data_IF_416447987971
#
_entry.id   IF_416447987971
#
_cell.length_a   1.000
_cell.length_b   1.000
_cell.length_c   1.000
_cell.angle_alpha   90.00
_cell.angle_beta   90.00
_cell.angle_gamma   90.00
#
_symmetry.space_group_name_H-M   'P 1'
#
loop_
_entity.id
_entity.type
_entity.pdbx_description
1 polymer ?
#
# COMPACT_ATOMS: atom_id res chain seq x y z
N UNK A 1 4.23 45.87 4.44
CA UNK A 1 3.05 47.34 5.19
C UNK A 1 1.73 46.85 5.80
N UNK A 2 1.09 45.51 5.69
CA UNK A 2 -0.43 45.06 5.94
C UNK A 2 -0.39 45.14 7.75
N UNK A 3 0.54 44.75 8.31
CA UNK A 3 0.36 44.77 9.52
C UNK A 3 0.39 45.91 10.65
N UNK A 4 0.34 46.83 10.54
CA UNK A 4 0.17 48.47 11.18
C UNK A 4 -1.05 49.06 11.08
N UNK A 5 -1.65 48.18 9.82
CA UNK A 5 -3.37 48.99 9.86
C UNK A 5 -4.52 47.95 10.43
N UNK A 6 -4.49 46.84 10.60
CA UNK A 6 -5.29 46.02 11.53
C UNK A 6 -4.84 46.33 13.28
N UNK A 7 -3.71 46.49 14.10
CA UNK A 7 -3.13 47.38 14.99
C UNK A 7 -4.49 48.83 15.40
N UNK A 8 -4.38 49.52 14.57
CA UNK A 8 -5.07 50.83 14.56
C UNK A 8 -6.72 50.47 13.82
N UNK A 9 -7.11 49.61 13.93
CA UNK A 9 -8.75 49.10 13.74
C UNK A 9 -9.29 48.63 14.93
N UNK A 10 -8.50 48.38 15.74
CA UNK A 10 -8.70 47.36 16.99
C UNK A 10 -8.54 48.92 18.10
N UNK A 11 -7.39 49.21 18.33
CA UNK A 11 -7.69 50.72 19.22
C UNK A 11 -8.82 51.31 18.97
N UNK A 12 -9.58 51.76 17.92
CA UNK A 12 -11.16 52.31 17.51
C UNK A 12 -12.18 52.16 17.69
N UNK A 13 -12.08 50.68 18.15
CA UNK A 13 -13.20 50.12 18.69
C UNK A 13 -13.50 49.83 20.09
N UNK A 14 -12.42 49.98 20.54
CA UNK A 14 -12.77 50.38 22.52
C UNK A 14 -12.95 51.66 22.65
N UNK A 15 -13.14 52.82 22.23
CA UNK A 15 -13.06 54.25 22.61
C UNK A 15 -14.92 54.82 22.37
N UNK A 16 -15.98 53.41 21.85
CA UNK A 16 -16.87 54.14 21.74
C UNK A 16 -18.18 53.20 22.33
N UNK A 17 -17.90 52.59 23.77
CA UNK A 17 -18.36 52.12 24.69
C UNK A 17 -18.88 52.90 25.89
N UNK A 18 -17.78 53.90 26.50
CA UNK A 18 -17.59 54.99 27.42
C UNK A 18 -18.69 56.32 26.91
N UNK A 19 -20.18 55.97 27.68
CA UNK A 19 -20.75 57.23 27.31
C UNK A 19 -22.30 56.62 28.13
N UNK A 20 -22.49 56.83 29.14
CA UNK A 20 -23.97 57.20 30.25
C UNK A 20 -23.75 56.09 31.00
N UNK A 21 -23.21 56.71 32.64
CA UNK A 21 -23.62 56.00 33.36
C UNK A 21 -23.84 57.39 34.35
N UNK A 22 -24.92 57.84 35.15
CA UNK A 22 -25.43 58.76 35.86
C UNK A 22 -24.80 58.43 37.16
N UNK A 23 -24.29 60.13 38.40
CA UNK A 23 -24.27 59.42 39.27
C UNK A 23 -24.57 59.36 40.03
N UNK A 24 -24.26 58.13 40.69
CA UNK A 24 -25.42 58.06 42.72
C UNK A 24 -23.99 57.58 43.01
N UNK A 25 -23.50 58.49 43.93
CA UNK A 25 -22.48 58.42 45.31
C UNK A 25 -22.56 56.59 46.25
N UNK A 26 -21.19 56.44 46.23
CA UNK A 26 -21.11 55.11 47.30
C UNK A 26 -19.86 54.43 46.17
N UNK A 27 -18.59 54.53 47.04
CA UNK A 27 -17.54 53.17 47.01
C UNK A 27 -17.59 52.92 45.51
N UNK A 28 -16.88 53.60 44.79
CA UNK A 28 -16.28 53.01 43.67
C UNK A 28 -14.88 52.54 42.92
N UNK A 29 -14.35 52.75 44.30
CA UNK A 29 -12.52 51.79 43.69
C UNK A 29 -12.72 50.43 44.25
N UNK A 30 -13.84 50.06 44.93
CA UNK A 30 -13.84 48.53 45.33
C UNK A 30 -14.15 47.18 44.09
N UNK A 31 -15.37 48.16 43.40
CA UNK A 31 -15.81 47.39 42.41
C UNK A 31 -15.32 47.72 40.20
N UNK A 32 -14.39 48.90 40.82
CA UNK A 32 -13.78 48.76 39.30
C UNK A 32 -12.27 48.07 39.51
N UNK A 33 -11.88 47.51 40.68
CA UNK A 33 -10.86 46.65 40.84
C UNK A 33 -11.19 45.39 40.13
N UNK A 34 -12.10 44.99 40.97
CA UNK A 34 -12.83 43.31 40.19
C UNK A 34 -13.18 43.00 39.19
N UNK A 35 -14.00 44.54 38.36
CA UNK A 35 -14.13 44.31 36.97
C UNK A 35 -13.04 44.30 35.81
N UNK A 36 -12.06 45.33 36.10
CA UNK A 36 -11.00 45.01 35.46
C UNK A 36 -9.82 43.73 35.28
N UNK A 37 -9.87 42.65 36.99
CA UNK A 37 -9.53 41.47 36.93
C UNK A 37 -10.28 40.41 36.63
N UNK A 38 -11.52 40.82 36.21
CA UNK A 38 -12.42 39.33 35.80
C UNK A 38 -12.52 39.73 33.91
N UNK A 39 -11.91 40.68 33.59
CA UNK A 39 -12.00 41.46 32.22
C UNK A 39 -10.46 40.83 31.43
N UNK A 40 -9.59 40.70 32.54
CA UNK A 40 -8.11 40.38 32.28
C UNK A 40 -8.16 38.84 32.23
N UNK A 41 -8.68 38.31 33.29
CA UNK A 41 -9.01 36.97 33.66
C UNK A 41 -9.85 36.40 32.23
N UNK A 42 -10.62 36.88 31.85
CA UNK A 42 -11.33 36.06 30.64
C UNK A 42 -10.70 36.60 29.03
N UNK A 43 -9.96 37.77 29.04
CA UNK A 43 -9.13 37.59 27.98
C UNK A 43 -7.95 36.56 28.09
N UNK A 44 -7.24 36.02 29.08
CA UNK A 44 -6.16 35.49 29.58
C UNK A 44 -6.86 34.00 29.04
N UNK A 45 -7.61 33.45 29.58
CA UNK A 45 -8.88 32.37 29.30
C UNK A 45 -8.92 32.49 27.28
N UNK A 46 -9.43 33.40 27.09
CA UNK A 46 -9.51 33.32 25.52
C UNK A 46 -7.89 33.16 24.39
N UNK A 47 -7.03 33.58 25.34
CA UNK A 47 -5.78 33.52 24.54
C UNK A 47 -5.86 32.09 24.58
N UNK A 48 -5.64 31.46 26.52
CA UNK A 48 -5.39 29.92 26.33
C UNK A 48 -6.37 28.63 25.35
N UNK A 49 -7.36 29.11 25.37
CA UNK A 49 -8.29 28.63 24.24
C UNK A 49 -8.08 28.48 22.95
N UNK A 50 -7.38 30.09 22.60
CA UNK A 50 -6.83 30.06 21.30
C UNK A 50 -5.69 29.04 21.05
N UNK A 51 -4.85 29.53 21.99
CA UNK A 51 -3.60 28.67 21.87
C UNK A 51 -3.92 27.13 21.61
N UNK A 52 -4.31 26.43 22.50
CA UNK A 52 -4.79 25.25 22.87
C UNK A 52 -5.71 24.72 21.39
N UNK A 53 -6.17 25.49 20.90
CA UNK A 53 -7.20 25.19 19.23
C UNK A 53 -6.17 25.01 18.07
N UNK A 54 -5.17 26.44 18.43
CA UNK A 54 -3.78 25.89 17.22
C UNK A 54 -3.07 24.95 17.84
N UNK A 55 -2.67 24.35 18.61
CA UNK A 55 -1.63 22.74 18.94
C UNK A 55 -2.81 21.62 18.87
N UNK A 56 -4.25 22.15 18.84
CA UNK A 56 -5.05 21.07 18.33
C UNK A 56 -5.06 20.85 16.45
N UNK A 57 -5.40 22.17 15.93
CA UNK A 57 -5.46 22.10 14.66
C UNK A 57 -4.07 21.34 13.95
N UNK A 58 -2.94 21.50 14.27
CA UNK A 58 -1.61 21.72 13.82
C UNK A 58 -1.28 19.81 14.42
N UNK A 59 -1.72 19.17 15.52
CA UNK A 59 -1.66 17.76 15.94
C UNK A 59 -2.58 16.85 15.00
N UNK A 60 -3.74 17.70 14.43
CA UNK A 60 -4.67 17.79 13.02
C UNK A 60 -3.78 17.32 12.05
N UNK A 61 -3.14 18.12 11.67
CA UNK A 61 -2.52 18.24 10.50
C UNK A 61 -1.37 17.46 10.33
N UNK A 62 -0.82 17.48 11.55
CA UNK A 62 0.70 16.80 11.18
C UNK A 62 0.12 14.90 11.46
N UNK A 63 -0.66 14.78 12.17
CA UNK A 63 -0.83 13.32 12.84
C UNK A 63 0.28 12.56 13.12
N UNK A 64 1.00 13.37 14.33
CA UNK A 64 2.12 12.58 14.92
C UNK A 64 1.55 11.34 15.34
N UNK A 65 2.09 10.28 15.67
CA UNK A 65 2.29 9.09 16.39
C UNK A 65 2.66 8.85 17.42
N UNK A 66 2.23 8.65 18.83
CA UNK A 66 3.37 8.87 19.87
C UNK A 66 3.16 7.25 20.14
N UNK A 67 4.08 7.04 21.14
CA UNK A 67 4.92 5.71 21.50
C UNK A 67 3.86 4.94 22.50
N UNK A 68 2.72 5.61 23.28
CA UNK A 68 1.90 5.22 24.20
C UNK A 68 0.89 4.70 23.07
N UNK A 69 0.25 5.61 21.86
CA UNK A 69 -1.15 5.35 21.16
C UNK A 69 -0.90 4.17 20.49
N UNK A 70 1.07 4.04 19.78
CA UNK A 70 1.34 2.84 19.14
C UNK A 70 1.09 1.41 19.71
N UNK A 71 1.03 1.87 20.94
CA UNK A 71 1.58 0.22 21.33
C UNK A 71 0.31 0.02 22.58
N UNK A 72 -0.88 0.85 22.19
CA UNK A 72 -2.64 0.69 22.68
C UNK A 72 -2.86 -0.92 22.21
N UNK A 73 -3.74 -1.80 23.11
CA UNK A 73 -4.10 -2.94 22.44
C UNK A 73 -5.25 -2.98 21.21
N UNK A 74 -5.62 -1.33 21.31
CA UNK A 74 -7.00 -0.43 19.65
C UNK A 74 -6.15 -0.15 18.71
N UNK A 75 -4.60 0.20 18.72
CA UNK A 75 -4.48 0.35 17.72
C UNK A 75 -4.03 -0.44 16.47
N UNK A 76 -5.17 0.65 15.34
CA UNK A 76 -5.08 -0.36 14.29
C UNK A 76 -4.01 0.20 13.39
N UNK A 77 -2.99 -0.86 13.15
CA UNK A 77 -1.26 -0.56 12.13
C UNK A 77 -2.27 -0.76 11.13
N UNK A 78 -1.69 0.55 10.16
CA UNK A 78 -1.65 0.32 8.73
C UNK A 78 -1.23 -0.61 8.33
N UNK A 79 -1.59 -0.88 6.81
CA UNK A 79 -1.16 -2.03 6.22
C UNK A 79 0.84 -1.77 5.30
N UNK A 80 0.41 -0.45 5.53
CA UNK A 80 1.83 0.16 4.50
C UNK A 80 2.26 1.34 6.01
N UNK A 81 3.80 1.07 5.38
CA UNK A 81 4.54 1.64 6.30
C UNK A 81 5.97 1.99 5.71
N UNK A 82 6.20 3.19 5.84
CA UNK A 82 7.34 3.84 5.10
C UNK A 82 8.52 4.25 6.21
N UNK A 83 9.65 3.90 5.92
CA UNK A 83 10.88 4.29 6.99
C UNK A 83 11.44 5.56 6.63
N UNK A 84 11.50 6.33 7.74
CA UNK A 84 11.56 7.90 7.94
C UNK A 84 12.75 8.00 8.63
N UNK A 85 13.35 9.26 8.25
CA UNK A 85 14.23 10.11 8.97
C UNK A 85 13.59 10.86 9.63
N UNK A 86 14.16 10.92 10.93
CA UNK A 86 13.35 11.93 12.00
C UNK A 86 13.49 13.57 11.72
N UNK A 87 14.77 13.76 11.35
CA UNK A 87 15.19 15.03 10.77
C UNK A 87 14.03 15.41 9.64
N UNK A 88 13.11 15.08 9.22
CA UNK A 88 11.77 15.62 8.34
C UNK A 88 10.96 15.98 9.15
N UNK A 89 10.54 16.38 10.63
CA UNK A 89 9.80 16.76 10.90
C UNK A 89 10.22 17.35 12.77
N UNK A 90 11.41 17.60 12.31
CA UNK A 90 12.52 18.07 13.75
C UNK A 90 12.16 19.58 13.76
N UNK A 91 12.10 20.08 14.82
CA UNK A 91 11.64 21.68 15.33
C UNK A 91 10.19 21.79 15.73
N UNK A 92 9.31 20.93 15.27
CA UNK A 92 8.08 20.89 15.14
C UNK A 92 7.38 20.37 16.21
N UNK A 93 7.18 21.09 17.65
CA UNK A 93 6.61 21.16 18.98
C UNK A 93 5.70 19.82 18.99
N UNK A 94 5.19 19.68 18.24
CA UNK A 94 3.82 18.93 18.43
C UNK A 94 4.30 17.55 17.68
N UNK A 95 5.03 17.26 17.14
CA UNK A 95 6.01 15.98 16.38
C UNK A 95 7.24 15.37 17.74
N UNK A 96 7.23 16.65 18.50
CA UNK A 96 8.66 16.44 19.79
C UNK A 96 7.83 15.15 20.30
N UNK A 97 8.94 13.76 20.42
CA UNK A 97 8.91 12.55 21.50
C UNK A 97 7.86 11.36 20.38
N UNK A 98 7.05 12.19 19.37
CA UNK A 98 6.53 11.11 18.01
C UNK A 98 7.43 10.13 17.79
N UNK A 99 6.97 8.64 17.31
CA UNK A 99 7.75 7.58 16.64
C UNK A 99 7.57 7.28 15.29
N UNK A 100 7.05 8.72 14.77
CA UNK A 100 6.25 8.49 13.49
C UNK A 100 5.20 9.31 13.19
N UNK A 101 4.42 9.74 12.03
CA UNK A 101 3.48 10.50 11.97
C UNK A 101 2.60 9.23 10.62
N UNK A 102 1.06 9.91 10.60
CA UNK A 102 -0.24 9.05 9.45
C UNK A 102 0.08 10.30 8.41
N UNK A 103 0.06 9.40 7.38
CA UNK A 103 -0.63 10.01 6.00
C UNK A 103 -1.32 8.99 5.54
N UNK A 104 -2.56 10.35 4.91
CA UNK A 104 -3.98 9.83 3.81
C UNK A 104 -3.98 9.73 2.60
N UNK A 105 -3.48 8.78 1.79
CA UNK A 105 -3.65 9.07 0.72
C UNK A 105 -3.88 8.08 -0.33
N UNK A 106 -4.61 8.39 -1.30
CA UNK A 106 -5.66 7.41 -1.99
C UNK A 106 -6.47 6.72 -1.32
N UNK A 107 -7.22 7.19 0.00
CA UNK A 107 -7.84 6.23 0.98
C UNK A 107 -7.34 4.98 1.47
N UNK A 108 -5.99 5.06 1.42
CA UNK A 108 -5.00 4.48 2.71
C UNK A 108 -4.53 5.15 3.29
N UNK A 109 -4.38 4.78 4.81
CA UNK A 109 -3.15 4.92 5.62
C UNK A 109 -1.90 4.54 5.69
N UNK A 110 -1.04 5.31 5.66
CA UNK A 110 0.34 5.09 5.48
C UNK A 110 0.87 5.38 7.40
N UNK A 111 1.66 4.50 7.76
CA UNK A 111 2.28 5.09 8.88
C UNK A 111 3.68 5.25 8.36
N UNK A 112 4.52 6.57 8.60
CA UNK A 112 5.83 7.11 8.38
C UNK A 112 6.21 7.18 9.29
N UNK A 113 7.67 5.57 9.82
CA UNK A 113 8.18 5.30 11.02
C UNK A 113 9.12 5.83 11.10
N UNK A 114 10.15 6.48 11.91
CA UNK A 114 11.16 7.19 11.81
C UNK A 114 11.79 5.74 12.42
N UNK A 115 13.03 5.79 11.49
CA UNK A 115 14.06 4.55 11.55
C UNK A 115 14.79 4.12 12.62
N UNK A 116 15.23 4.96 13.71
CA UNK A 116 15.24 4.84 15.12
C UNK A 116 14.30 3.94 16.09
N UNK A 117 12.78 4.03 15.33
CA UNK A 117 12.05 3.54 16.52
C UNK A 117 11.71 2.20 15.44
N UNK A 118 12.45 1.65 14.40
CA UNK A 118 12.19 0.35 13.93
C UNK A 118 12.30 -0.74 14.67
N UNK A 119 13.46 -1.08 15.22
CA UNK A 119 13.55 -2.15 16.04
C UNK A 119 12.34 -1.90 17.59
N UNK A 120 12.10 -1.07 17.88
CA UNK A 120 11.29 -0.88 19.18
C UNK A 120 9.43 -1.21 18.71
N UNK A 121 9.64 -0.71 17.55
CA UNK A 121 8.29 -1.15 16.77
C UNK A 121 7.47 -2.76 16.74
N UNK A 122 8.63 -4.06 17.05
CA UNK A 122 8.33 -4.84 17.18
C UNK A 122 7.48 -5.43 15.41
N UNK A 123 7.66 -4.62 14.94
CA UNK A 123 7.40 -5.25 13.38
C UNK A 123 8.81 -5.73 12.71
N UNK A 124 8.29 -6.97 11.72
CA UNK A 124 9.25 -7.61 11.08
C UNK A 124 9.06 -7.06 9.39
N UNK A 125 10.36 -6.51 9.12
CA UNK A 125 10.57 -6.31 7.70
C UNK A 125 11.33 -6.85 6.84
N UNK A 126 11.37 -7.70 5.55
CA UNK A 126 11.98 -8.37 4.93
C UNK A 126 12.18 -7.34 2.92
N UNK A 127 12.83 -7.05 2.88
CA UNK A 127 13.89 -7.08 3.53
C UNK A 127 14.63 -6.12 5.02
N UNK A 128 15.45 -6.67 5.07
CA UNK A 128 15.76 -5.79 6.94
C UNK A 128 15.93 -3.94 6.03
N UNK A 129 15.19 -3.46 7.25
CA UNK A 129 14.18 -1.80 7.10
C UNK A 129 15.34 -1.15 6.22
N UNK A 130 14.91 -0.38 5.20
CA UNK A 130 15.96 0.61 4.79
C UNK A 130 14.90 2.35 4.55
N UNK A 131 16.28 3.33 5.04
CA UNK A 131 15.56 4.88 4.81
C UNK A 131 14.89 4.88 3.58
N UNK A 132 13.77 5.38 3.90
CA UNK A 132 13.01 6.31 2.75
C UNK A 132 12.56 5.29 1.46
N UNK A 133 12.55 3.76 2.31
CA UNK A 133 11.66 2.70 1.43
C UNK A 133 10.36 2.05 2.16
N UNK A 134 9.50 2.07 1.37
CA UNK A 134 7.82 1.73 1.41
C UNK A 134 7.69 0.10 1.75
N UNK A 135 7.11 -0.22 2.84
CA UNK A 135 6.73 -1.44 3.01
C UNK A 135 5.37 -2.02 2.78
N UNK A 136 4.65 -2.89 2.55
CA UNK A 136 3.64 -3.56 2.41
C UNK A 136 3.03 -4.63 3.01
N UNK A 137 2.19 -4.58 4.70
CA UNK A 137 2.02 -6.24 4.96
C UNK A 137 1.90 -7.50 3.81
N UNK A 138 2.87 -8.42 4.33
CA UNK A 138 2.33 -9.59 3.52
C UNK A 138 1.08 -9.55 3.37
N UNK A 139 0.79 -10.27 2.01
CA UNK A 139 -0.55 -10.64 1.64
C UNK A 139 -1.14 -12.47 2.13
N UNK A 140 0.99 -13.19 2.13
CA UNK A 140 0.49 -14.55 2.44
C UNK A 140 -0.05 -15.06 3.87
N UNK A 141 -0.14 -14.12 4.95
CA UNK A 141 -0.30 -13.81 6.33
C UNK A 141 0.83 -14.54 6.65
N UNK A 142 1.88 -14.22 6.63
CA UNK A 142 3.80 -14.28 7.37
C UNK A 142 3.24 -13.16 8.39
N UNK A 143 2.72 -12.11 8.29
CA UNK A 143 2.35 -10.79 9.50
C UNK A 143 3.52 -10.27 9.20
N UNK A 144 4.51 -10.48 8.43
CA UNK A 144 5.48 -9.32 8.08
C UNK A 144 5.57 -7.82 7.23
N UNK A 145 6.35 -7.11 7.12
CA UNK A 145 5.98 -6.03 5.91
C UNK A 145 7.39 -6.15 4.48
N UNK A 146 6.76 -6.37 3.74
CA UNK A 146 7.67 -6.76 2.10
C UNK A 146 7.96 -5.26 1.69
N UNK A 147 8.92 -5.05 1.42
CA UNK A 147 9.70 -3.80 0.74
C UNK A 147 8.46 -4.24 -1.03
N UNK A 148 8.19 -2.65 -1.10
CA UNK A 148 7.40 -2.79 -2.46
C UNK A 148 8.38 -2.89 -3.28
N UNK A 149 9.63 -2.40 -3.54
CA UNK A 149 10.46 -2.90 -5.12
C UNK A 149 10.58 -3.95 -5.31
N UNK A 150 11.05 -5.11 -3.99
CA UNK A 150 11.08 -6.64 -4.50
C UNK A 150 9.90 -6.88 -3.84
N UNK A 151 8.52 -6.72 -3.52
CA UNK A 151 7.67 -7.44 -3.40
C UNK A 151 6.97 -8.61 -4.52
N UNK A 152 6.96 -8.09 -5.74
CA UNK A 152 6.43 -9.20 -6.77
C UNK A 152 7.68 -10.43 -7.23
N UNK A 153 9.43 -9.62 -6.97
CA UNK A 153 10.24 -10.64 -6.91
C UNK A 153 10.12 -11.83 -5.94
N UNK A 154 10.04 -11.27 -4.96
CA UNK A 154 9.96 -12.25 -3.17
C UNK A 154 8.72 -13.06 -3.46
N UNK A 155 7.37 -12.49 -3.79
CA UNK A 155 6.29 -13.56 -3.72
C UNK A 155 6.80 -14.56 -4.97
N UNK A 156 7.41 -14.56 -6.20
CA UNK A 156 7.24 -15.21 -6.74
C UNK A 156 8.05 -16.28 -6.13
N UNK A 157 9.53 -15.83 -5.52
CA UNK A 157 10.65 -17.14 -4.82
C UNK A 157 9.46 -17.97 -4.32
N UNK A 158 8.74 -17.01 -3.51
CA UNK A 158 7.87 -18.03 -2.08
C UNK A 158 7.02 -18.99 -3.13
N UNK A 159 6.28 -18.53 -4.28
CA UNK A 159 5.28 -19.17 -4.92
C UNK A 159 5.97 -20.45 -5.62
N UNK A 160 7.43 -20.02 -6.03
CA UNK A 160 8.53 -21.52 -6.70
C UNK A 160 8.83 -22.32 -5.00
N UNK A 161 8.80 -22.04 -4.02
CA UNK A 161 9.58 -22.88 -2.97
C UNK A 161 8.10 -23.62 -2.39
N UNK A 162 7.57 -22.86 -2.55
CA UNK A 162 5.86 -23.61 -2.11
C UNK A 162 5.66 -24.97 -3.25
N UNK A 163 5.75 -25.12 -4.65
CA UNK A 163 5.70 -25.95 -5.62
C UNK A 163 6.72 -26.84 -5.16
N UNK A 164 7.97 -26.52 -5.27
CA UNK A 164 8.98 -27.15 -4.81
C UNK A 164 8.64 -28.01 -3.91
N UNK A 165 8.50 -27.45 -2.87
CA UNK A 165 7.83 -28.50 -1.16
C UNK A 165 6.63 -29.13 -1.67
N UNK A 166 5.89 -28.80 -2.83
CA UNK A 166 4.75 -29.70 -2.81
C UNK A 166 4.94 -30.94 -3.63
N UNK A 167 6.24 -30.74 -4.62
CA UNK A 167 6.73 -32.11 -5.56
C UNK A 167 7.43 -32.83 -4.46
N UNK A 168 8.45 -31.97 -3.43
CA UNK A 168 8.84 -33.02 -2.52
C UNK A 168 7.94 -34.14 -1.68
N UNK A 169 6.94 -32.92 -1.12
CA UNK A 169 6.16 -33.61 -0.53
C UNK A 169 5.28 -35.02 -0.94
N UNK A 170 5.11 -34.59 -2.35
CA UNK A 170 4.05 -36.26 -3.02
C UNK A 170 4.99 -36.69 -3.05
N UNK A 171 6.78 -36.76 -2.69
CA UNK A 171 7.39 -37.68 -3.54
C UNK A 171 7.74 -38.12 -4.76
N UNK A 172 7.85 -36.80 -5.08
CA UNK A 172 8.43 -37.07 -6.71
C UNK A 172 9.60 -37.18 -7.15
N UNK A 173 10.45 -37.84 -8.09
CA UNK A 173 11.51 -37.95 -9.17
C UNK A 173 12.08 -36.81 -9.12
N UNK A 174 10.98 -36.30 -10.02
CA UNK A 174 11.64 -34.78 -10.82
C UNK A 174 10.45 -33.81 -10.90
N UNK A 175 10.96 -32.74 -11.14
CA UNK A 175 9.71 -31.13 -11.35
C UNK A 175 10.52 -30.48 -11.85
N UNK A 176 9.82 -29.15 -12.58
CA UNK A 176 9.93 -28.57 -13.53
C UNK A 176 9.10 -27.35 -13.24
N UNK A 177 9.45 -26.08 -13.42
CA UNK A 177 8.07 -25.49 -13.49
C UNK A 177 8.92 -24.18 -15.18
N UNK A 178 8.04 -23.67 -15.85
CA UNK A 178 7.90 -22.73 -16.90
C UNK A 178 7.25 -21.81 -16.60
N UNK A 179 7.63 -20.55 -17.12
CA UNK A 179 6.56 -19.48 -17.18
C UNK A 179 6.68 -18.91 -18.61
N UNK A 180 5.17 -18.47 -18.88
CA UNK A 180 5.20 -18.21 -20.53
C UNK A 180 4.21 -17.18 -20.39
N UNK A 181 4.30 -15.84 -21.13
CA UNK A 181 3.14 -14.64 -21.06
C UNK A 181 1.96 -15.31 -22.03
N UNK A 182 1.26 -15.52 -21.57
CA UNK A 182 -0.18 -15.68 -22.96
C UNK A 182 -0.41 -14.27 -23.68
N UNK A 183 -0.14 -14.17 -24.39
CA UNK A 183 -0.80 -13.06 -25.55
C UNK A 183 -2.30 -13.51 -26.21
N UNK A 184 -2.80 -13.29 -24.82
CA UNK A 184 -4.32 -12.73 -25.10
C UNK A 184 -4.51 -11.39 -25.56
N UNK A 185 -4.90 -11.09 -26.78
CA UNK A 185 -5.11 -9.61 -27.39
C UNK A 185 -5.82 -9.62 -25.90
N UNK A 186 -5.75 -8.49 -25.38
CA UNK A 186 -6.44 -7.18 -24.61
C UNK A 186 -7.56 -6.93 -26.18
N UNK A 187 -8.67 -7.53 -26.29
CA UNK A 187 -9.43 -7.08 -27.15
C UNK A 187 -9.94 -5.57 -26.53
N UNK A 188 -9.02 -4.31 -26.43
CA UNK A 188 -9.20 -2.80 -26.39
C UNK A 188 -10.21 -2.72 -27.41
N UNK A 189 -11.24 -3.26 -27.07
CA UNK A 189 -12.83 -2.36 -27.93
C UNK A 189 -12.66 -0.99 -27.55
N UNK A 190 -11.38 -0.43 -28.34
CA UNK A 190 -11.79 1.40 -28.30
C UNK A 190 -13.28 1.60 -28.57
N UNK A 191 -14.05 1.70 -28.04
CA UNK A 191 -15.67 2.82 -28.57
C UNK A 191 -14.80 3.94 -28.91
N UNK A 192 -15.18 4.15 -30.12
CA UNK A 192 -14.68 4.85 -31.08
C UNK A 192 -15.86 5.61 -30.80
N UNK A 193 -15.35 6.95 -29.90
CA UNK A 193 -16.35 8.82 -28.96
C UNK A 193 -16.49 8.66 -30.85
N UNK A 194 -18.10 8.70 -30.77
CA UNK A 194 -18.68 10.02 -31.52
C UNK A 194 -18.30 11.10 -31.68
N UNK A 195 -17.64 11.57 -32.29
CA UNK A 195 -17.49 13.11 -31.96
C UNK A 195 -17.72 13.49 -33.61
N UNK A 196 -18.99 13.97 -33.51
CA UNK A 196 -19.54 14.61 -34.51
C UNK A 196 -18.93 16.18 -34.55
N UNK A 197 -18.04 16.67 -35.73
CA UNK A 197 -18.52 17.69 -35.92
C UNK A 197 -17.88 17.58 -37.81
N UNK A 198 -18.34 18.11 -38.80
CA UNK A 198 -18.16 18.57 -39.95
C UNK A 198 -16.59 19.68 -40.57
N UNK A 199 -15.74 19.76 -41.04
CA UNK A 199 -15.88 19.78 -42.67
C UNK A 199 -14.61 18.98 -43.72
N UNK A 200 -15.42 18.96 -44.29
CA UNK A 200 -14.33 18.77 -46.07
C UNK A 200 -12.97 18.85 -46.41
N UNK A 201 -12.69 18.48 -47.31
CA UNK A 201 -11.33 18.40 -47.93
C UNK A 201 -10.82 16.47 -48.58
N UNK A 202 -11.27 16.61 -50.19
CA UNK A 202 -10.66 16.04 -51.14
C UNK A 202 -9.69 14.34 -51.06
N UNK A 203 -9.83 14.27 -51.49
CA UNK A 203 -8.87 12.90 -52.10
C UNK A 203 -7.57 12.26 -51.48
N UNK A 204 -7.41 10.94 -51.33
CA UNK A 204 -6.61 9.93 -52.17
C UNK A 204 -7.21 8.60 -51.71
N UNK A 205 -6.48 7.92 -52.69
CA UNK A 205 -6.26 6.52 -53.04
C UNK A 205 -6.54 5.20 -51.97
N UNK A 206 -7.48 4.34 -52.63
CA UNK A 206 -7.61 3.10 -51.54
C UNK A 206 -6.23 2.10 -52.00
N UNK A 207 -6.01 2.04 -50.99
CA UNK A 207 -4.82 1.01 -50.67
C UNK A 207 -4.84 -0.33 -49.63
N UNK A 208 -5.39 -1.37 -50.24
CA UNK A 208 -5.69 -2.28 -49.63
C UNK A 208 -4.27 -2.80 -49.48
N UNK A 209 -4.24 -2.69 -48.12
CA UNK A 209 -3.07 -3.17 -47.39
C UNK A 209 -3.27 -4.47 -47.00
N UNK A 210 -3.04 -5.83 -47.33
CA UNK A 210 -3.11 -7.13 -46.97
C UNK A 210 -2.11 -6.83 -45.67
N UNK A 211 -2.71 -6.66 -44.41
CA UNK A 211 -2.53 -6.94 -43.34
C UNK A 211 -1.90 -8.03 -43.12
N UNK A 212 -0.60 -9.03 -43.65
CA UNK A 212 0.11 -9.59 -43.19
C UNK A 212 0.01 -10.34 -41.86
N UNK A 213 -0.92 -10.56 -41.52
CA UNK A 213 -0.89 -11.28 -39.68
C UNK A 213 0.01 -12.54 -39.39
N UNK A 214 1.18 -12.05 -39.90
CA UNK A 214 2.38 -13.17 -39.40
C UNK A 214 2.64 -12.97 -38.19
N UNK A 215 1.16 -13.87 -37.86
CA UNK A 215 1.28 -14.66 -36.38
C UNK A 215 2.93 -15.42 -36.24
N UNK A 216 3.22 -15.54 -35.38
CA UNK A 216 4.55 -16.48 -34.70
C UNK A 216 5.01 -15.53 -33.86
N UNK A 217 4.00 -15.71 -32.75
CA UNK A 217 3.85 -15.51 -31.28
C UNK A 217 4.71 -16.87 -30.67
N UNK A 218 6.12 -16.63 -30.57
CA UNK A 218 7.08 -18.02 -30.30
C UNK A 218 6.84 -17.18 -28.67
N UNK A 219 5.60 -18.52 -27.74
CA UNK A 219 5.37 -18.12 -26.58
C UNK A 219 6.84 -18.71 -25.69
N UNK A 220 8.09 -17.71 -25.83
CA UNK A 220 9.36 -17.98 -25.04
C UNK A 220 9.31 -18.25 -23.40
N UNK A 221 8.93 -20.00 -23.54
CA UNK A 221 9.13 -20.50 -22.24
C UNK A 221 10.24 -20.02 -21.37
N UNK A 222 10.06 -19.17 -19.99
CA UNK A 222 11.38 -19.42 -19.15
C UNK A 222 11.40 -20.50 -18.09
N UNK A 223 12.28 -21.02 -18.32
CA UNK A 223 12.64 -22.10 -16.83
C UNK A 223 12.94 -21.71 -15.12
N UNK A 224 11.80 -21.65 -14.49
CA UNK A 224 11.77 -21.18 -13.16
C UNK A 224 12.82 -21.92 -12.33
N UNK A 225 12.46 -23.45 -12.18
CA UNK A 225 13.17 -24.15 -11.96
C UNK A 225 13.24 -25.48 -12.61
N UNK A 226 14.37 -26.05 -12.22
CA UNK A 226 14.24 -28.16 -12.46
C UNK A 226 15.34 -28.57 -11.26
N UNK A 227 14.44 -29.63 -10.92
CA UNK A 227 15.02 -30.38 -9.19
C UNK A 227 14.74 -31.93 -9.83
N UNK A 228 15.67 -32.21 -9.56
CA UNK A 228 15.64 -34.51 -9.32
C UNK A 228 15.34 -34.36 -7.66
N UNK A 229 14.62 -34.97 -7.30
CA UNK A 229 14.99 -35.69 -6.04
C UNK A 229 15.08 -37.24 -5.99
N UNK A 230 15.21 -37.84 -5.04
CA UNK A 230 15.34 -39.84 -4.87
C UNK A 230 14.18 -40.16 -5.16
N UNK A 231 12.95 -39.52 -5.22
CA UNK A 231 11.47 -39.99 -4.63
C UNK A 231 11.35 -40.69 -3.45
N UNK A 232 10.11 -40.62 -3.30
CA UNK A 232 9.29 -41.71 -2.47
C UNK A 232 8.15 -41.91 -2.60
N UNK A 233 8.05 -43.29 -2.20
CA UNK A 233 5.95 -43.63 -1.90
C UNK A 233 5.27 -43.79 -0.94
N UNK A 234 5.77 -42.44 -0.34
CA UNK A 234 4.93 -42.38 1.26
C UNK A 234 4.74 -40.67 0.49
N UNK A 235 3.40 -40.53 -0.18
CA UNK A 235 3.21 -38.83 -0.11
C UNK A 235 2.67 -38.37 1.40
N UNK A 236 3.00 -37.16 2.32
CA UNK A 236 2.89 -36.01 2.61
C UNK A 236 1.86 -35.19 2.16
N UNK A 237 0.94 -34.67 2.58
CA UNK A 237 0.30 -33.32 2.48
C UNK A 237 0.71 -32.39 2.70
N UNK A 238 1.12 -31.64 1.81
CA UNK A 238 1.78 -30.09 2.23
C UNK A 238 0.82 -29.17 2.17
N UNK A 239 1.48 -28.34 3.51
CA UNK A 239 0.65 -26.98 3.34
C UNK A 239 0.82 -25.89 2.73
N UNK A 240 -0.41 -25.45 2.22
CA UNK A 240 -0.42 -24.39 1.05
C UNK A 240 -0.34 -22.95 1.58
N UNK A 241 0.01 -22.17 1.40
CA UNK A 241 -0.16 -20.30 1.24
C UNK A 241 -0.86 -19.87 0.49
N UNK A 242 0.23 -19.71 -0.97
CA UNK A 242 -0.63 -19.25 -2.35
C UNK A 242 -1.24 -20.10 -3.09
N UNK A 243 -1.14 -21.46 -2.81
CA UNK A 243 -1.90 -22.20 -3.79
C UNK A 243 -3.06 -22.55 -3.19
N UNK A 244 -3.48 -22.08 -2.06
CA UNK A 244 -4.76 -23.01 -1.26
C UNK A 244 -6.12 -23.03 -2.07
N UNK A 245 -6.48 -22.12 -3.23
CA UNK A 245 -7.33 -22.11 -3.55
C UNK A 245 -7.58 -22.58 -4.92
N UNK A 246 -6.33 -23.39 -5.51
CA UNK A 246 -5.77 -23.48 -6.49
C UNK A 246 -6.43 -25.07 -6.82
N UNK A 247 -7.71 -25.28 -7.40
CA UNK A 247 -8.07 -26.35 -7.73
C UNK A 247 -7.26 -27.56 -8.61
N UNK A 248 -5.89 -27.35 -9.34
CA UNK A 248 -5.90 -28.02 -10.04
C UNK A 248 -4.37 -28.61 -9.16
N UNK A 249 -3.65 -27.67 -8.29
CA UNK A 249 -3.08 -28.06 -7.32
C UNK A 249 -3.30 -29.01 -6.46
N UNK A 250 -4.86 -28.75 -5.92
CA UNK A 250 -4.97 -29.43 -5.07
C UNK A 250 -5.73 -30.89 -5.25
N UNK A 251 -6.00 -30.95 -6.38
CA UNK A 251 -6.50 -31.93 -7.26
C UNK A 251 -5.16 -32.98 -7.01
N UNK A 252 -3.67 -32.81 -7.68
CA UNK A 252 -3.18 -33.11 -8.14
C UNK A 252 -2.74 -33.52 -6.26
N UNK A 253 -2.83 -32.68 -5.33
CA UNK A 253 -2.51 -33.60 -4.34
C UNK A 253 -3.25 -34.65 -3.47
N UNK A 254 -4.41 -34.22 -3.82
CA UNK A 254 -5.64 -35.41 -3.03
C UNK A 254 -5.18 -36.69 -4.08
N UNK A 255 -5.03 -37.00 -5.43
CA UNK A 255 -5.00 -37.85 -6.03
C UNK A 255 -3.63 -38.88 -5.53
N UNK A 256 -2.80 -37.76 -5.43
CA UNK A 256 -1.40 -38.67 -4.86
C UNK A 256 -1.51 -39.20 -3.35
N UNK A 257 -2.20 -38.16 -2.51
CA UNK A 257 -2.78 -38.50 -1.00
C UNK A 257 -3.89 -39.67 -0.72
N UNK A 258 -4.55 -39.93 -2.06
CA UNK A 258 -5.30 -40.64 -1.47
C UNK A 258 -5.64 -42.35 -1.22
N UNK A 259 -5.95 -42.82 -0.57
CA UNK A 259 -5.69 -43.96 -0.15
C UNK A 259 -5.81 -45.18 -1.32
N UNK A 260 -6.57 -44.81 -2.25
CA UNK A 260 -7.12 -45.82 -3.55
C UNK A 260 -5.74 -45.79 -4.19
N UNK A 261 -4.91 -46.82 -3.90
CA UNK A 261 -3.99 -47.09 -4.16
C UNK A 261 -3.69 -47.85 -5.85
N UNK A 262 -5.04 -47.62 -6.61
CA UNK A 262 -5.42 -48.55 -7.97
C UNK A 262 -4.98 -47.35 -9.12
N UNK A 263 -4.79 -46.85 -9.25
CA UNK A 263 -4.04 -45.87 -10.24
C UNK A 263 -3.07 -45.33 -9.93
N UNK A 264 -1.47 -44.83 -9.73
CA UNK A 264 -0.44 -45.05 -9.82
C UNK A 264 0.16 -43.61 -10.84
N UNK A 265 -0.10 -42.37 -10.23
CA UNK A 265 0.03 -41.02 -11.36
C UNK A 265 2.09 -41.57 -11.44
N UNK A 266 2.12 -41.60 -12.49
CA UNK A 266 3.52 -41.48 -13.04
C UNK A 266 4.24 -40.28 -12.95
N UNK A 267 3.26 -39.31 -13.97
CA UNK A 267 3.72 -37.94 -14.14
C UNK A 267 2.37 -37.04 -14.43
N UNK A 268 2.40 -35.53 -14.14
CA UNK A 268 1.31 -34.78 -14.05
C UNK A 268 1.50 -33.07 -14.16
N UNK A 269 1.18 -32.64 -15.44
CA UNK A 269 1.70 -31.28 -15.60
C UNK A 269 0.19 -30.33 -15.34
N UNK A 270 0.36 -29.46 -14.59
CA UNK A 270 -0.49 -28.62 -13.81
C UNK A 270 -0.13 -27.01 -14.79
N UNK A 271 -1.23 -26.85 -15.05
CA UNK A 271 -1.53 -24.97 -15.42
C UNK A 271 -2.26 -24.24 -14.54
N UNK A 272 -1.42 -23.32 -13.95
CA UNK A 272 -1.59 -22.18 -13.33
C UNK A 272 -1.90 -21.05 -14.23
N UNK A 273 -3.04 -20.10 -14.13
CA UNK A 273 -2.98 -19.01 -14.42
C UNK A 273 -2.35 -17.97 -13.14
N UNK A 274 -1.70 -17.37 -13.94
CA UNK A 274 -1.03 -16.34 -12.30
C UNK A 274 -1.91 -15.35 -11.83
N UNK A 275 -2.85 -15.04 -12.84
CA UNK A 275 -4.49 -14.43 -12.12
C UNK A 275 -5.33 -14.91 -11.20
N UNK A 276 -5.20 -15.95 -10.59
CA UNK A 276 -5.66 -16.98 -9.59
C UNK A 276 -5.04 -16.90 -8.41
N UNK A 277 -4.18 -16.55 -8.85
CA UNK A 277 -2.66 -16.23 -7.35
C UNK A 277 -1.63 -15.08 -7.21
N UNK A 278 -2.65 -13.92 -7.83
CA UNK A 278 -1.83 -12.77 -8.30
C UNK A 278 -1.05 -12.01 -6.92
N UNK A 279 -0.14 -11.72 -7.18
CA UNK A 279 0.51 -10.83 -5.69
C UNK A 279 -0.18 -9.81 -5.18
N UNK A 280 -0.47 -8.62 -5.91
CA UNK A 280 -1.66 -7.71 -5.93
C UNK A 280 -2.49 -7.86 -7.22
N UNK A 281 -4.08 -7.15 -6.52
CA UNK A 281 -4.76 -6.67 -7.59
C UNK A 281 -4.38 -5.57 -8.91
N UNK A 282 -5.21 -5.35 -9.71
CA UNK A 282 -4.33 -4.63 -10.62
C UNK A 282 -4.69 -3.06 -9.99
N UNK A 283 -6.52 -2.95 -9.08
CA UNK A 283 -7.00 -1.80 -8.60
C UNK A 283 -6.04 -1.68 -7.07
N UNK A 284 -5.41 -2.56 -6.47
CA UNK A 284 -4.83 -2.43 -5.15
C UNK A 284 -3.59 -1.68 -5.52
N UNK A 285 -2.91 -2.35 -6.61
CA UNK A 285 -1.43 -1.77 -7.44
C UNK A 285 -1.62 -0.10 -7.83
N UNK A 286 -2.88 0.07 -8.58
CA UNK A 286 -2.90 1.42 -8.82
C UNK A 286 -3.14 1.99 -8.20
N UNK A 287 -3.96 2.06 -6.76
CA UNK A 287 -3.91 2.59 -5.74
C UNK A 287 -2.66 3.07 -5.13
N UNK A 288 -2.09 2.16 -4.84
CA UNK A 288 -0.52 2.27 -4.21
C UNK A 288 0.42 3.09 -4.81
N UNK A 289 0.25 2.71 -6.23
CA UNK A 289 1.24 3.77 -6.93
C UNK A 289 0.65 5.02 -6.98
N UNK A 290 -0.50 5.18 -6.70
CA UNK A 290 -1.35 6.78 -6.76
C UNK A 290 -0.94 7.11 -5.69
N UNK A 291 -1.10 6.75 -4.68
CA UNK A 291 -0.59 7.13 -2.93
C UNK A 291 1.03 7.33 -2.62
N UNK A 292 1.84 6.73 -3.20
CA UNK A 292 3.45 7.28 -3.46
C UNK A 292 3.26 8.22 -3.99
N UNK A 293 3.09 8.25 -5.21
CA UNK A 293 3.20 9.03 -6.40
C UNK A 293 2.43 10.66 -5.29
N UNK A 294 1.97 10.67 -4.88
CA UNK A 294 0.59 11.51 -3.96
C UNK A 294 2.10 12.02 -2.86
N UNK A 295 2.41 11.23 -2.22
CA UNK A 295 3.24 11.65 -1.07
C UNK A 295 4.72 12.03 -1.58
N UNK A 296 5.56 11.89 -2.79
CA UNK A 296 6.67 12.08 -3.42
C UNK A 296 7.67 10.95 -3.25
N UNK A 297 7.02 9.83 -2.80
CA UNK A 297 8.31 8.50 -2.50
C UNK A 297 7.61 7.85 -4.24
N UNK A 298 9.30 7.67 -4.20
CA UNK A 298 10.11 6.83 -5.88
C UNK A 298 10.34 5.62 -5.16
N UNK A 299 9.40 5.12 -6.17
CA UNK A 299 9.64 3.40 -5.96
C UNK A 299 10.56 3.47 -7.66
N UNK A 300 11.66 2.51 -7.82
CA UNK A 300 12.18 1.88 -8.31
C UNK A 300 11.57 0.85 -9.85
N UNK A 301 10.30 0.85 -9.80
CA UNK A 301 9.65 0.37 -10.58
C UNK A 301 7.81 0.71 -10.40
N UNK A 302 6.63 0.21 -11.49
CA UNK A 302 5.40 0.29 -11.11
C UNK A 302 4.80 -0.84 -10.73
N UNK A 303 4.13 -0.60 -9.55
CA UNK A 303 3.18 -2.05 -8.70
C UNK A 303 2.02 -2.35 -10.17
N UNK A 304 1.86 -1.49 -10.78
CA UNK A 304 0.59 -1.63 -11.64
C UNK A 304 1.23 -2.18 -12.73
N UNK A 305 2.19 -2.10 -13.39
CA UNK A 305 2.80 -2.59 -14.60
C UNK A 305 3.57 -4.01 -14.31
N UNK A 306 3.85 -4.26 -12.92
CA UNK A 306 4.45 -5.34 -12.56
C UNK A 306 3.00 -6.35 -12.23
N UNK A 307 1.66 -5.97 -11.50
CA UNK A 307 1.03 -6.93 -11.77
C UNK A 307 -0.18 -6.93 -12.98
N UNK A 308 -0.09 -6.06 -13.95
CA UNK A 308 -0.28 -6.39 -15.21
C UNK A 308 0.07 -7.45 -15.98
N UNK A 309 1.79 -7.32 -15.67
CA UNK A 309 2.49 -8.53 -16.19
C UNK A 309 2.40 -9.91 -15.89
N UNK A 310 2.44 -9.69 -14.46
CA UNK A 310 1.32 -11.16 -13.95
C UNK A 310 0.67 -11.80 -13.93
N UNK A 311 -0.73 -10.88 -14.62
CA UNK A 311 -1.84 -11.41 -14.70
C UNK A 311 -1.99 -11.80 -16.08
N UNK A 312 -0.99 -11.86 -16.68
CA UNK A 312 -0.63 -12.30 -18.47
C UNK A 312 0.32 -13.44 -18.20
N UNK A 313 0.52 -13.77 -17.00
CA UNK A 313 1.46 -15.13 -17.32
C UNK A 313 0.83 -15.93 -16.62
N UNK A 314 1.18 -16.99 -17.09
CA UNK A 314 1.42 -18.93 -17.19
C UNK A 314 2.32 -19.88 -16.52
N UNK A 315 2.41 -20.01 -15.57
CA UNK A 315 2.74 -21.36 -14.64
C UNK A 315 2.31 -22.97 -15.57
N UNK A 316 3.61 -23.37 -15.75
CA UNK A 316 3.41 -24.63 -16.31
C UNK A 316 3.89 -25.79 -15.14
N UNK A 317 3.52 -26.41 -14.11
CA UNK A 317 4.15 -27.53 -12.99
C UNK A 317 4.08 -28.61 -13.84
N UNK A 318 5.11 -29.24 -14.13
CA UNK A 318 5.34 -30.56 -14.20
C UNK A 318 6.00 -31.44 -12.95
N UNK A 319 5.41 -32.29 -12.61
CA UNK A 319 6.13 -33.29 -11.84
C UNK A 319 6.13 -35.04 -12.21
N UNK A 320 7.19 -35.78 -11.86
CA UNK A 320 6.77 -36.86 -12.61
C UNK A 320 7.59 -37.87 -10.94
N UNK A 321 7.00 -39.00 -10.94
CA UNK A 321 7.05 -40.18 -10.14
C UNK A 321 8.04 -40.96 -10.20
N UNK A 322 7.83 -41.54 -11.10
CA UNK A 322 8.49 -42.78 -11.98
C UNK A 322 9.11 -42.78 -12.80
#
# INVERSE_FOLDING_TARGET
MALKDIRNRLSGAASAASGKVKAVGGTVAERAAGASVVVAERAKEGAQMAAEAQIEARKKKYAPVFREEYLAPDYDLPNMIVIEDEDKRKGIDVCEGAIGWLTRANGMEILHLYHEFVDESGLVFHPLPQMDAAYLLDVSGSGRFVNLECLFAETQKEKMAELQNVAYCLGAKYCRLETYESLEEESVVRRKGKASARKMGAVSASATGEVECGGTSLEERRMLFERDFSGSDKPVRPQLSWFKSSKEVNGLIDMRCSDSFDNEIRGYTVEIDCRSVATLSHARATAIDAALKGLKISLGLSLKEESSRESRQKMSFYIKFQ
#
